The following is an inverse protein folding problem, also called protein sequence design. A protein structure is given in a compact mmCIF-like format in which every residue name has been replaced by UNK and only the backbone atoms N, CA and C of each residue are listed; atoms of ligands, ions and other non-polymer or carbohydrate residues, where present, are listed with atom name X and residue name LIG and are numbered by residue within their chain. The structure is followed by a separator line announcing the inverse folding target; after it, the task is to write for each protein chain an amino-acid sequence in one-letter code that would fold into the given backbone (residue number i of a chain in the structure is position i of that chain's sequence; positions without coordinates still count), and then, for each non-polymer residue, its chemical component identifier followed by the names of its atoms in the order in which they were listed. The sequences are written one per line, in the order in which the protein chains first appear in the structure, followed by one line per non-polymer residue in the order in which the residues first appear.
data_IF_045134708606
#
_entry.id   IF_045134708606
#
_cell.length_a   1.000
_cell.length_b   1.000
_cell.length_c   1.000
_cell.angle_alpha   90.00
_cell.angle_beta   90.00
_cell.angle_gamma   90.00
#
_symmetry.space_group_name_H-M   'P 1'
#
loop_
_entity.id
_entity.type
_entity.pdbx_description
1 polymer ?
#
# COMPACT_ATOMS: atom_id res chain seq x y z
N UNK A 1 7.63 -20.08 4.52
CA UNK A 1 6.42 -19.35 4.24
C UNK A 1 6.17 -17.84 4.02
N UNK A 2 7.01 -17.47 5.18
CA UNK A 2 6.61 -15.91 5.00
C UNK A 2 7.84 -15.12 3.65
N UNK A 3 8.71 -15.68 3.59
CA UNK A 3 9.94 -15.58 2.00
C UNK A 3 9.06 -15.70 0.68
N UNK A 4 8.28 -16.59 0.95
CA UNK A 4 7.49 -17.03 -0.04
C UNK A 4 6.11 -16.22 -0.80
N UNK A 5 6.01 -15.95 0.90
CA UNK A 5 4.35 -14.91 0.77
C UNK A 5 4.90 -13.84 -0.42
N UNK A 6 6.12 -13.49 -0.18
CA UNK A 6 6.48 -12.04 -0.69
C UNK A 6 7.46 -12.18 -2.27
N UNK A 7 7.05 -13.28 -2.95
CA UNK A 7 7.93 -14.07 -3.56
C UNK A 7 9.47 -13.89 -3.58
N UNK A 8 9.98 -14.54 -2.59
CA UNK A 8 11.29 -15.16 -2.33
C UNK A 8 11.62 -15.85 -2.18
N UNK A 9 12.35 -17.05 -2.74
CA UNK A 9 12.37 -18.57 -2.55
C UNK A 9 13.52 -18.20 -1.63
N UNK A 10 13.03 -19.16 -0.05
CA UNK A 10 13.70 -19.04 0.85
C UNK A 10 15.36 -19.81 0.89
N UNK A 11 15.22 -20.92 -0.29
CA UNK A 11 16.65 -21.24 -0.47
C UNK A 11 17.48 -20.33 -0.84
N UNK A 12 17.03 -19.51 -1.54
CA UNK A 12 18.35 -18.64 -1.99
C UNK A 12 18.12 -17.44 -1.09
N UNK A 13 17.19 -17.22 -0.26
CA UNK A 13 17.15 -15.51 0.24
C UNK A 13 17.46 -15.55 1.86
N UNK A 14 16.83 -16.89 2.54
CA UNK A 14 16.71 -16.90 3.93
C UNK A 14 18.31 -16.79 4.66
N UNK A 15 19.46 -16.74 3.94
CA UNK A 15 20.76 -16.85 4.49
C UNK A 15 21.34 -15.24 4.26
N UNK A 16 20.77 -14.50 3.67
CA UNK A 16 21.28 -13.38 2.60
C UNK A 16 21.44 -12.05 3.45
N UNK A 17 22.28 -11.56 3.44
CA UNK A 17 22.69 -10.32 4.40
C UNK A 17 21.71 -8.96 3.70
N UNK A 18 21.47 -7.94 4.18
CA UNK A 18 20.32 -6.76 3.49
C UNK A 18 21.43 -6.49 2.03
N UNK A 19 23.01 -6.06 2.53
CA UNK A 19 23.72 -5.58 1.76
C UNK A 19 23.33 -6.51 0.10
N UNK A 20 23.44 -8.05 0.03
CA UNK A 20 23.21 -8.77 -0.60
C UNK A 20 21.84 -8.60 -1.63
N UNK A 21 20.99 -7.95 -1.08
CA UNK A 21 19.67 -7.70 -1.72
C UNK A 21 19.52 -6.29 -2.52
N UNK A 22 18.67 -6.66 -3.78
CA UNK A 22 18.04 -5.18 -4.59
C UNK A 22 17.32 -4.36 -3.48
N UNK A 23 17.23 -3.16 -4.06
CA UNK A 23 15.92 -1.90 -3.09
C UNK A 23 14.34 -2.86 -2.60
N UNK A 24 14.33 -3.35 -4.13
CA UNK A 24 12.83 -4.24 -4.01
C UNK A 24 12.68 -5.44 -3.25
N UNK A 25 13.84 -6.08 -3.36
CA UNK A 25 13.65 -7.12 -2.78
C UNK A 25 14.11 -6.96 -0.90
N UNK A 26 14.58 -5.66 -0.85
CA UNK A 26 14.93 -5.21 0.98
C UNK A 26 13.68 -4.26 1.31
N UNK A 27 12.87 -3.98 0.39
CA UNK A 27 11.22 -3.57 1.07
C UNK A 27 10.41 -4.89 1.00
N UNK A 28 10.47 -5.83 0.19
CA UNK A 28 9.81 -7.38 0.13
C UNK A 28 10.05 -7.90 1.61
N UNK A 29 11.85 -7.80 2.19
CA UNK A 29 11.97 -8.82 3.21
C UNK A 29 11.25 -7.45 4.43
N UNK A 30 11.37 -6.14 4.35
CA UNK A 30 10.85 -5.11 5.72
C UNK A 30 9.35 -5.58 6.01
N UNK A 31 8.47 -5.96 5.00
CA UNK A 31 7.40 -6.23 4.73
C UNK A 31 6.81 -7.55 5.55
N UNK A 32 8.01 -8.31 5.41
CA UNK A 32 7.72 -10.27 5.63
C UNK A 32 8.30 -9.75 7.46
N UNK A 33 9.03 -8.97 7.39
CA UNK A 33 9.62 -8.86 8.64
C UNK A 33 8.09 -8.41 10.04
N UNK A 34 7.81 -7.36 9.15
CA UNK A 34 6.27 -6.29 10.13
C UNK A 34 5.17 -7.64 10.01
N UNK A 35 5.00 -8.33 9.16
CA UNK A 35 4.00 -9.22 9.25
C UNK A 35 4.41 -10.68 10.27
N UNK A 36 5.39 -10.86 10.45
CA UNK A 36 6.25 -12.32 11.57
C UNK A 36 5.84 -11.66 12.69
N UNK A 37 6.23 -10.13 13.16
CA UNK A 37 5.53 -10.05 14.53
C UNK A 37 4.06 -10.34 15.19
N UNK A 38 3.74 -9.97 13.83
CA UNK A 38 2.12 -10.28 14.01
C UNK A 38 1.27 -9.71 14.65
N UNK A 39 1.42 -7.99 14.73
CA UNK A 39 1.51 -7.39 15.39
C UNK A 39 0.16 -6.49 15.59
N UNK A 40 -1.33 -5.70 16.11
CA UNK A 40 -2.42 -5.33 16.30
C UNK A 40 -2.73 -4.42 15.04
N UNK A 41 -1.70 -3.19 14.93
CA UNK A 41 -1.50 -2.16 14.05
C UNK A 41 -0.41 -2.71 13.39
N UNK A 42 -0.40 -2.43 12.28
CA UNK A 42 0.68 -2.31 11.51
C UNK A 42 0.79 -1.09 10.86
N UNK A 43 2.09 -0.55 10.54
CA UNK A 43 2.21 0.79 9.79
C UNK A 43 3.60 0.59 8.68
N UNK A 44 2.87 1.01 7.67
CA UNK A 44 3.75 0.97 6.37
C UNK A 44 4.06 2.08 5.73
N UNK A 45 5.03 2.77 5.73
CA UNK A 45 5.57 3.71 5.23
C UNK A 45 6.00 3.66 3.30
N UNK A 46 5.54 3.85 2.41
CA UNK A 46 5.99 3.43 1.19
C UNK A 46 6.45 1.88 0.92
N UNK A 47 5.06 1.23 1.55
CA UNK A 47 6.28 -0.62 1.13
C UNK A 47 6.07 -0.71 0.12
N UNK A 48 5.95 -0.36 -1.25
CA UNK A 48 5.72 -1.06 -2.38
C UNK A 48 6.83 0.31 -3.87
N UNK A 49 6.82 1.06 -3.23
CA UNK A 49 7.74 2.02 -3.56
C UNK A 49 9.55 1.74 -4.57
N UNK A 50 9.86 0.75 -4.31
CA UNK A 50 11.10 0.08 -4.77
C UNK A 50 10.44 -1.13 -5.77
N UNK A 51 9.19 -1.71 -5.55
CA UNK A 51 8.99 -2.45 -6.37
C UNK A 51 8.48 -3.04 -7.92
N UNK A 52 9.15 -3.45 -8.63
CA UNK A 52 8.57 -3.89 -9.94
C UNK A 52 6.80 -3.75 -9.63
N UNK A 53 6.04 -3.19 -10.96
CA UNK A 53 4.73 -3.15 -11.13
C UNK A 53 3.79 -4.21 -10.77
N UNK A 54 4.71 -5.65 -11.80
CA UNK A 54 4.06 -7.09 -11.65
C UNK A 54 3.50 -7.79 -9.98
N UNK A 55 4.75 -7.58 -9.81
CA UNK A 55 5.31 -8.24 -8.45
C UNK A 55 4.41 -7.37 -7.34
N UNK A 56 4.46 -5.79 -7.51
CA UNK A 56 3.94 -4.71 -6.90
C UNK A 56 2.34 -4.96 -6.55
N UNK A 57 1.55 -5.58 -7.64
CA UNK A 57 0.26 -6.05 -8.05
C UNK A 57 0.33 -7.71 -7.04
N UNK A 58 0.73 -8.28 -6.95
CA UNK A 58 0.84 -9.54 -6.61
C UNK A 58 0.65 -9.34 -5.43
N UNK A 59 1.86 -8.56 -4.48
CA UNK A 59 1.88 -8.49 -3.09
C UNK A 59 0.84 -7.54 -2.22
N UNK A 60 0.34 -6.50 -3.37
CA UNK A 60 -1.01 -5.79 -2.72
C UNK A 60 -2.18 -6.48 -2.63
N UNK A 61 -2.45 -7.80 -3.49
CA UNK A 61 -3.48 -8.69 -3.55
C UNK A 61 -3.31 -9.67 -2.69
N UNK A 62 -2.35 -10.49 -1.63
CA UNK A 62 -1.84 -10.88 -0.94
C UNK A 62 -2.05 -10.18 0.75
N UNK A 63 -1.69 -9.03 0.46
CA UNK A 63 -1.78 -8.32 1.90
C UNK A 63 -3.36 -8.08 1.95
N UNK A 64 -4.66 -7.75 0.91
CA UNK A 64 -5.80 -7.73 1.49
C UNK A 64 -5.71 -8.94 1.91
N UNK A 65 -5.63 -9.96 1.05
CA UNK A 65 -6.11 -11.34 1.31
C UNK A 65 -5.34 -11.68 2.96
N UNK A 66 -4.51 -11.39 3.53
CA UNK A 66 -3.93 -11.56 4.76
C UNK A 66 -5.07 -10.41 6.14
N UNK A 67 -5.05 -9.18 5.16
CA UNK A 67 -5.82 -8.59 6.17
C UNK A 67 -7.58 -8.71 6.17
N UNK A 68 -7.63 -9.24 5.13
CA UNK A 68 -9.18 -10.22 5.72
C UNK A 68 -9.45 -11.05 6.65
N UNK A 69 -8.72 -11.48 6.52
CA UNK A 69 -8.30 -12.74 7.32
C UNK A 69 -7.76 -13.14 8.64
N UNK A 70 -7.21 -11.67 9.14
CA UNK A 70 -6.45 -11.51 10.38
C UNK A 70 -7.13 -10.25 11.13
N UNK A 71 -8.16 -9.63 10.79
CA UNK A 71 -8.56 -8.68 11.77
C UNK A 71 -8.22 -7.55 12.12
N UNK A 72 -6.53 -7.57 11.83
CA UNK A 72 -6.01 -6.38 12.36
C UNK A 72 -5.64 -5.09 11.54
N UNK A 73 -5.45 -3.94 11.78
CA UNK A 73 -5.38 -2.87 11.43
C UNK A 73 -3.87 -2.71 10.78
N UNK A 74 -4.82 -2.02 9.74
CA UNK A 74 -2.85 -1.79 8.70
C UNK A 74 -3.21 -0.20 7.92
N UNK A 75 -2.31 0.50 8.22
CA UNK A 75 -1.63 1.73 8.00
C UNK A 75 -0.73 1.95 7.28
N UNK A 76 -0.98 2.52 6.01
CA UNK A 76 -0.33 2.55 4.44
C UNK A 76 -0.16 3.84 4.59
N UNK A 77 1.12 4.56 4.37
CA UNK A 77 1.98 5.63 3.82
C UNK A 77 2.01 5.17 2.38
N UNK A 78 1.45 6.20 1.49
CA UNK A 78 1.99 6.32 0.35
C UNK A 78 1.43 7.72 -0.44
N UNK A 79 2.35 7.82 -1.83
CA UNK A 79 2.18 8.92 -2.59
C UNK A 79 1.10 8.32 -3.96
N UNK A 80 1.00 7.31 -4.13
CA UNK A 80 0.23 6.67 -5.48
C UNK A 80 -1.17 6.87 -4.95
N UNK A 81 -1.99 6.99 -5.53
CA UNK A 81 -3.59 7.58 -5.12
C UNK A 81 -4.37 5.87 -5.61
N UNK A 82 -3.47 5.32 -6.62
CA UNK A 82 -4.03 4.13 -6.95
C UNK A 82 -4.11 3.07 -5.70
N UNK A 83 -2.96 2.98 -5.22
CA UNK A 83 -2.32 2.49 -3.60
C UNK A 83 -3.53 2.20 -2.92
N UNK A 84 -3.85 3.67 -2.31
CA UNK A 84 -4.67 4.26 -1.48
C UNK A 84 -6.40 3.54 -1.34
N UNK A 85 -6.36 4.02 -3.09
CA UNK A 85 -7.96 3.20 -3.51
C UNK A 85 -8.38 1.83 -3.16
N UNK A 86 -6.94 1.26 -3.85
CA UNK A 86 -7.06 -0.35 -3.95
C UNK A 86 -7.09 -0.26 -2.71
N UNK A 87 -6.11 -0.24 -1.92
CA UNK A 87 -5.67 -1.28 -0.39
C UNK A 87 -6.70 -0.40 0.71
N UNK A 88 -7.16 0.47 1.12
CA UNK A 88 -7.90 1.33 1.80
C UNK A 88 -9.33 0.78 2.02
N UNK A 89 -9.69 0.77 2.79
CA UNK A 89 -10.81 0.84 3.57
C UNK A 89 -11.61 2.20 3.86
N UNK A 90 -10.28 3.04 4.40
CA UNK A 90 -10.75 4.41 4.47
C UNK A 90 -9.63 5.45 3.66
N UNK A 91 -9.69 6.67 3.32
CA UNK A 91 -8.72 7.07 3.15
C UNK A 91 -8.62 8.83 3.40
N UNK A 92 -7.18 8.88 4.10
CA UNK A 92 -6.89 10.39 4.85
C UNK A 92 -6.00 10.99 4.05
N UNK A 93 -6.48 11.48 2.95
CA UNK A 93 -5.63 12.65 2.81
C UNK A 93 -5.34 13.78 2.94
N UNK A 94 -3.93 14.00 3.23
CA UNK A 94 -2.80 15.20 3.70
C UNK A 94 -2.62 16.04 2.96
N UNK A 95 -2.75 16.95 2.93
CA UNK A 95 -1.26 18.23 2.48
C UNK A 95 -1.08 19.42 3.46
N UNK A 96 0.30 19.64 3.33
CA UNK A 96 0.84 20.37 4.22
C UNK A 96 0.94 20.45 5.26
N UNK A 97 0.39 19.32 6.05
CA UNK A 97 0.39 19.17 7.74
C UNK A 97 -1.54 18.98 7.79
N UNK A 98 -2.35 19.24 6.71
CA UNK A 98 -3.73 19.20 7.24
C UNK A 98 -4.31 18.29 6.28
N UNK A 99 -5.33 17.74 7.50
CA UNK A 99 -6.39 17.15 6.57
C UNK A 99 -7.30 17.17 5.79
N UNK A 100 -7.09 16.95 4.84
CA UNK A 100 -7.96 17.40 3.44
C UNK A 100 -9.29 16.85 3.30
N UNK A 101 -9.03 15.11 3.21
CA UNK A 101 -10.15 14.32 3.50
C UNK A 101 -10.30 13.36 4.50
N UNK A 102 -11.02 12.85 4.82
CA UNK A 102 -10.65 11.66 5.35
C UNK A 102 -12.81 10.60 4.84
N UNK A 103 -12.21 9.61 4.53
CA UNK A 103 -13.39 9.07 3.55
C UNK A 103 -13.13 7.61 2.80
N UNK A 104 -14.43 6.66 3.19
CA UNK A 104 -14.14 6.03 1.88
C UNK A 104 -13.61 5.65 0.60
N UNK A 105 -13.32 5.08 -0.20
CA UNK A 105 -12.43 4.84 -1.48
C UNK A 105 -13.49 5.77 -2.39
N UNK A 106 -14.83 5.04 -2.60
CA UNK A 106 -15.71 5.88 -3.32
C UNK A 106 -16.47 6.71 -2.71
N UNK A 107 -16.64 7.43 -1.51
CA UNK A 107 -16.98 8.78 -1.03
C UNK A 107 -15.74 9.81 -1.04
N UNK A 108 -14.63 9.44 -1.92
CA UNK A 108 -13.42 10.23 -1.95
C UNK A 108 -13.79 10.50 -3.71
N UNK A 109 -14.05 9.50 -3.71
CA UNK A 109 -14.05 9.54 -5.65
C UNK A 109 -15.42 10.27 -5.99
N UNK A 110 -16.44 9.99 -5.52
CA UNK A 110 -18.09 10.57 -5.89
C UNK A 110 -18.25 12.25 -5.03
N UNK A 111 -16.89 13.03 -3.97
CA UNK A 111 -17.38 13.69 -3.25
C UNK A 111 -16.05 14.21 -2.75
N UNK A 112 -15.45 14.90 -3.98
CA UNK A 112 -13.79 15.65 -3.56
C UNK A 112 -14.31 16.52 -2.42
N UNK A 113 -13.99 16.78 -1.14
CA UNK A 113 -13.98 17.69 -0.05
C UNK A 113 -13.67 18.96 -0.12
N UNK A 114 -12.22 18.88 -1.04
CA UNK A 114 -11.51 19.69 -1.45
C UNK A 114 -11.16 20.67 -2.77
N UNK A 115 -10.43 21.39 -3.43
CA UNK A 115 -9.99 21.56 -4.90
C UNK A 115 -8.96 20.69 -5.11
N UNK A 116 -7.87 20.98 -3.59
CA UNK A 116 -6.63 19.90 -4.05
C UNK A 116 -6.92 18.26 -3.79
N UNK A 117 -7.60 17.95 -3.17
CA UNK A 117 -8.43 16.21 -3.61
C UNK A 117 -8.63 16.00 -4.58
N UNK A 118 -9.78 17.28 -5.46
CA UNK A 118 -10.12 16.97 -6.45
C UNK A 118 -9.14 16.97 -7.59
N UNK A 119 -7.79 18.33 -7.73
CA UNK A 119 -7.38 17.86 -8.47
C UNK A 119 -5.90 16.93 -8.17
N UNK A 120 -6.15 16.29 -7.10
CA UNK A 120 -5.19 14.97 -7.18
C UNK A 120 -5.49 13.57 -7.37
N UNK A 121 -6.77 13.73 -7.65
CA UNK A 121 -7.88 12.23 -7.71
C UNK A 121 -7.53 12.70 -9.83
N UNK A 122 -7.60 13.45 -10.23
CA UNK A 122 -8.32 13.98 -11.71
C UNK A 122 -6.47 14.02 -12.42
N UNK A 123 -5.56 14.54 -11.76
CA UNK A 123 -3.61 14.22 -12.02
C UNK A 123 -3.37 12.34 -12.04
N UNK A 124 -4.34 11.95 -11.75
CA UNK A 124 -4.20 10.21 -11.76
C UNK A 124 -4.88 9.69 -12.41
N UNK A 125 -5.84 10.41 -12.98
CA UNK A 125 -6.49 9.67 -13.72
C UNK A 125 -8.25 9.46 -13.07
N UNK A 126 -8.56 9.89 -12.33
CA UNK A 126 -9.76 9.30 -11.60
C UNK A 126 -10.52 10.55 -11.85
N UNK A 127 -11.56 10.50 -12.47
CA UNK A 127 -13.39 11.46 -12.55
C UNK A 127 -13.75 11.54 -11.31
N UNK A 128 -14.80 12.12 -11.35
CA UNK A 128 -15.84 12.31 -10.26
C UNK A 128 -17.13 11.08 -10.94
N UNK A 129 -16.81 10.99 -11.72
CA UNK A 129 -18.03 9.12 -12.29
C UNK A 129 -17.09 8.16 -11.79
N UNK A 130 -16.14 8.08 -11.05
CA UNK A 130 -15.18 6.94 -10.36
C UNK A 130 -14.89 6.42 -11.62
N UNK A 131 -14.35 6.56 -12.49
CA UNK A 131 -13.97 6.08 -13.32
C UNK A 131 -12.14 6.59 -13.81
N UNK A 132 -11.19 5.31 -14.04
CA UNK A 132 -10.22 5.66 -14.53
C UNK A 132 -10.38 6.30 -16.27
N UNK A 133 -10.06 7.55 -16.92
CA UNK A 133 -9.95 7.69 -17.76
C UNK A 133 -8.85 6.57 -18.94
#
# INVERSE_FOLDING_TARGET
ELLELVHLDPADFRDRYPAQLSGGQQQRVGLVRALAASPEIMLLDEPFGAIDAITRAKLQDELLRIHRGSGKTFIFVTHDVTEALKLGTKVLVVDAGRVQQYATPEELLAHPATPFVRELLETQGYTPEGRRA
#
